data_IF_531019800542
#
_entry.id   IF_531019800542
#
_cell.length_a   1.000
_cell.length_b   1.000
_cell.length_c   1.000
_cell.angle_alpha   90.00
_cell.angle_beta   90.00
_cell.angle_gamma   90.00
#
_symmetry.space_group_name_H-M   'P 1'
#
loop_
_entity.id
_entity.type
_entity.pdbx_description
1 polymer ?
#
# COMPACT_ATOMS: atom_id res chain seq x y z
N UNK A 1 21.64 7.11 25.06
CA UNK A 1 21.42 8.29 25.37
C UNK A 1 20.77 8.96 24.15
N UNK A 2 20.68 8.70 22.55
CA UNK A 2 20.98 9.56 21.68
C UNK A 2 19.79 9.05 20.47
N UNK A 3 19.39 8.01 21.29
CA UNK A 3 18.25 7.48 20.26
C UNK A 3 17.26 8.31 19.65
N UNK A 4 16.51 9.00 20.88
CA UNK A 4 15.80 9.61 19.97
C UNK A 4 15.56 10.44 18.92
N UNK A 5 16.90 11.02 19.08
CA UNK A 5 17.93 12.01 17.87
C UNK A 5 18.15 11.51 17.10
N UNK A 6 18.26 10.66 17.03
CA UNK A 6 18.41 9.35 15.87
C UNK A 6 17.33 9.13 14.85
N UNK A 7 16.30 8.69 16.00
CA UNK A 7 14.47 8.60 15.44
C UNK A 7 14.65 9.40 14.71
N UNK A 8 14.82 10.98 15.71
CA UNK A 8 14.02 12.11 14.88
C UNK A 8 14.52 12.38 13.43
N UNK A 9 16.08 12.62 13.46
CA UNK A 9 16.46 12.37 12.09
C UNK A 9 16.36 11.79 11.02
N UNK A 10 16.54 10.36 11.29
CA UNK A 10 15.33 8.94 10.23
C UNK A 10 14.44 9.54 10.23
N UNK A 11 13.64 9.76 10.82
CA UNK A 11 12.07 10.21 10.35
C UNK A 11 11.88 11.56 8.94
N UNK A 12 12.85 12.72 9.83
CA UNK A 12 13.04 13.97 8.92
C UNK A 12 13.50 13.55 7.53
N UNK A 13 14.50 12.55 7.59
CA UNK A 13 14.92 11.93 6.07
C UNK A 13 13.89 11.43 5.43
N UNK A 14 13.54 10.91 5.64
CA UNK A 14 12.33 9.81 5.14
C UNK A 14 11.24 10.31 4.66
N UNK A 15 10.88 11.53 5.37
CA UNK A 15 9.67 12.34 5.35
C UNK A 15 10.16 12.96 3.34
N UNK A 16 11.63 13.69 4.17
CA UNK A 16 12.14 14.41 3.00
C UNK A 16 12.36 13.25 1.72
N UNK A 17 12.68 12.47 1.67
CA UNK A 17 12.56 11.30 0.73
C UNK A 17 10.97 11.03 -0.05
N UNK A 18 10.21 10.99 1.09
CA UNK A 18 9.28 11.12 0.28
C UNK A 18 8.37 12.05 -0.50
N UNK A 19 8.98 13.01 -0.05
CA UNK A 19 8.85 14.82 -0.44
C UNK A 19 9.14 14.55 -2.16
N UNK A 20 10.77 14.73 -1.80
CA UNK A 20 11.03 14.56 -3.32
C UNK A 20 10.27 13.25 -4.33
N UNK A 21 9.85 12.28 -3.84
CA UNK A 21 8.91 11.60 -5.01
C UNK A 21 7.62 12.15 -5.39
N UNK A 22 7.49 12.47 -4.23
CA UNK A 22 5.94 13.22 -4.89
C UNK A 22 6.33 14.39 -5.75
N UNK A 23 7.18 14.83 -5.54
CA UNK A 23 7.56 16.29 -6.28
C UNK A 23 8.14 16.16 -7.61
N UNK A 24 8.42 14.44 -8.00
CA UNK A 24 9.33 13.66 -9.47
C UNK A 24 7.36 13.86 -10.08
N UNK A 25 6.29 13.55 -9.78
CA UNK A 25 5.39 13.30 -10.50
C UNK A 25 5.30 12.18 -10.87
N UNK A 26 4.90 10.84 -10.08
CA UNK A 26 5.25 9.71 -10.43
C UNK A 26 3.20 9.18 -10.66
N UNK A 27 3.26 8.34 -11.14
CA UNK A 27 1.48 7.50 -11.21
C UNK A 27 0.91 7.83 -9.80
N UNK A 28 -0.47 8.30 -9.96
CA UNK A 28 -0.86 8.86 -8.96
C UNK A 28 -1.23 8.04 -7.84
N UNK A 29 -1.37 6.80 -7.79
CA UNK A 29 -0.91 5.25 -7.16
C UNK A 29 -0.22 5.86 -5.92
N UNK A 30 0.76 6.16 -7.20
CA UNK A 30 1.90 6.14 -6.18
C UNK A 30 2.27 7.26 -5.46
N UNK A 31 1.57 8.24 -5.89
CA UNK A 31 1.52 9.75 -4.93
C UNK A 31 0.48 9.47 -3.47
N UNK A 32 -0.04 8.97 -3.93
CA UNK A 32 -1.40 8.14 -2.70
C UNK A 32 -0.45 7.07 -2.05
N UNK A 33 0.01 6.70 -2.07
CA UNK A 33 1.08 5.36 -0.92
C UNK A 33 2.32 6.37 -0.46
N UNK A 34 2.55 7.08 -1.61
CA UNK A 34 3.68 8.02 -0.86
C UNK A 34 3.08 8.93 0.12
N UNK A 35 1.98 9.75 0.02
CA UNK A 35 1.26 10.60 0.87
C UNK A 35 0.76 9.72 2.32
N UNK A 36 0.03 8.25 1.98
CA UNK A 36 -0.31 7.85 3.20
C UNK A 36 0.92 7.63 4.07
N UNK A 37 2.19 7.53 3.73
CA UNK A 37 3.26 6.90 4.66
C UNK A 37 4.35 8.23 5.04
N UNK A 38 4.18 9.48 4.07
CA UNK A 38 4.68 10.56 5.02
C UNK A 38 3.62 11.25 6.06
N UNK A 39 2.24 10.78 5.82
CA UNK A 39 1.33 11.90 7.00
C UNK A 39 1.01 10.38 8.31
N UNK A 40 1.72 9.10 8.18
CA UNK A 40 2.02 8.77 9.12
C UNK A 40 3.38 9.19 10.05
N UNK A 41 4.40 9.33 9.23
CA UNK A 41 5.62 9.40 9.87
C UNK A 41 5.08 11.20 10.02
N UNK A 42 4.46 12.03 9.55
CA UNK A 42 4.02 13.35 10.10
C UNK A 42 3.45 13.34 11.65
N UNK A 43 3.18 12.21 12.16
CA UNK A 43 2.24 11.90 13.17
C UNK A 43 0.47 11.57 13.18
N UNK A 44 0.50 11.81 11.81
CA UNK A 44 -1.07 12.09 11.71
C UNK A 44 -2.23 10.73 11.87
N UNK A 45 -3.48 10.92 12.58
CA UNK A 45 -3.98 9.25 13.50
C UNK A 45 -3.92 8.66 11.65
N UNK A 46 -4.17 7.43 11.83
CA UNK A 46 -4.78 6.15 10.63
C UNK A 46 -6.08 6.81 10.40
N UNK A 47 -7.15 6.91 11.11
CA UNK A 47 -8.20 7.45 10.98
C UNK A 47 -8.61 8.41 9.79
N UNK A 48 -7.38 9.33 10.35
CA UNK A 48 -7.93 10.59 9.45
C UNK A 48 -7.36 10.37 8.25
N UNK A 49 -6.16 9.79 8.19
CA UNK A 49 -5.18 9.44 6.64
C UNK A 49 -6.08 8.59 5.64
N UNK A 50 -6.86 7.31 6.29
CA UNK A 50 -7.93 7.16 6.05
C UNK A 50 -8.94 7.58 4.73
N UNK A 51 -9.68 8.74 5.81
CA UNK A 51 -10.63 9.48 5.31
C UNK A 51 -10.52 10.64 4.25
N UNK A 52 -8.95 11.15 5.11
CA UNK A 52 -8.11 12.20 3.80
C UNK A 52 -8.24 11.36 2.02
N UNK A 53 -7.41 10.27 2.23
CA UNK A 53 -7.14 9.77 1.34
C UNK A 53 -8.24 8.66 0.23
N UNK A 54 -9.18 8.19 1.16
CA UNK A 54 -10.22 7.39 0.40
C UNK A 54 -9.47 6.12 0.77
N UNK A 55 -8.60 5.35 1.51
CA UNK A 55 -7.93 4.30 1.61
C UNK A 55 -8.60 3.46 3.30
N UNK A 56 -7.84 2.41 3.15
CA UNK A 56 -8.26 1.37 4.41
C UNK A 56 -6.91 1.93 5.32
N UNK A 57 -7.35 1.56 6.29
CA UNK A 57 -6.24 1.11 7.69
C UNK A 57 -5.14 0.07 7.29
N UNK A 58 -5.56 -0.32 6.50
CA UNK A 58 -4.39 -1.92 6.31
C UNK A 58 -3.57 -1.54 5.46
N UNK A 59 -4.20 -0.80 4.53
CA UNK A 59 -3.11 -0.40 3.33
C UNK A 59 -2.25 0.72 3.69
N UNK A 60 -2.49 1.59 4.93
CA UNK A 60 -1.47 2.47 4.93
C UNK A 60 -0.12 1.66 5.85
N UNK A 61 -0.59 0.71 7.04
CA UNK A 61 0.23 -0.11 7.52
C UNK A 61 1.02 -0.61 6.65
N UNK A 62 0.60 -1.24 5.46
CA UNK A 62 0.99 -1.98 4.59
C UNK A 62 1.90 -1.75 3.75
N UNK A 63 1.83 -0.18 3.20
CA UNK A 63 2.61 0.90 2.67
C UNK A 63 3.99 1.28 3.44
N UNK A 64 3.61 1.23 4.62
CA UNK A 64 4.80 2.03 5.75
C UNK A 64 5.67 0.93 6.46
N UNK A 65 5.36 -0.01 5.88
CA UNK A 65 5.60 -1.39 6.83
C UNK A 65 6.72 -1.45 5.13
N UNK A 66 5.99 -1.64 3.66
CA UNK A 66 7.20 -1.62 2.14
C UNK A 66 7.91 -0.50 2.66
N UNK A 67 7.89 0.38 2.52
CA UNK A 67 8.63 1.69 2.56
C UNK A 67 9.80 1.64 3.67
N UNK A 68 9.58 0.86 5.07
CA UNK A 68 10.46 1.02 6.32
C UNK A 68 11.39 -0.03 5.49
N UNK A 69 10.81 -0.88 4.99
CA UNK A 69 11.71 -2.08 4.42
C UNK A 69 12.35 -2.13 2.70
N UNK A 70 11.77 -1.45 2.16
CA UNK A 70 12.61 -1.27 0.46
C UNK A 70 12.73 0.25 0.38
N UNK A 71 12.15 1.37 1.16
CA UNK A 71 12.62 2.59 0.68
C UNK A 71 11.09 2.89 0.04
N UNK A 72 11.65 4.21 -1.29
CA UNK A 72 10.86 4.54 -2.20
C UNK A 72 10.65 3.13 -3.00
N UNK A 73 11.09 2.34 -3.50
CA UNK A 73 10.89 1.26 -4.18
C UNK A 73 10.31 0.20 -3.83
N UNK A 74 9.63 0.11 -2.06
CA UNK A 74 8.66 -0.80 -1.80
C UNK A 74 6.89 0.39 -2.13
N UNK A 75 6.94 1.21 -2.59
CA UNK A 75 5.84 1.86 -2.57
C UNK A 75 5.69 2.38 -4.29
N UNK A 76 6.61 2.04 -5.24
CA UNK A 76 6.23 2.02 -6.37
C UNK A 76 5.59 0.92 -6.88
N UNK A 77 4.70 1.30 -8.14
CA UNK A 77 3.75 0.05 -9.06
C UNK A 77 5.16 -1.60 -9.72
N UNK A 78 6.45 -0.80 -9.63
CA UNK A 78 7.01 -1.79 -9.79
C UNK A 78 7.53 -2.60 -9.14
N UNK A 79 7.32 -2.37 -8.08
CA UNK A 79 8.03 -3.28 -6.89
C UNK A 79 7.93 -4.81 -7.08
N UNK A 80 8.70 -5.32 -7.19
CA UNK A 80 9.22 -6.92 -7.47
C UNK A 80 9.76 -7.73 -6.14
N UNK A 81 9.84 -6.95 -5.10
CA UNK A 81 10.71 -7.29 -3.60
C UNK A 81 10.19 -8.00 -3.04
N UNK A 82 9.41 -8.73 -3.14
CA UNK A 82 8.77 -10.03 -2.70
C UNK A 82 7.21 -10.49 -3.45
N UNK A 83 7.59 -11.46 -4.61
CA UNK A 83 6.09 -11.50 -5.42
C UNK A 83 5.39 -12.11 -4.02
N UNK A 84 4.24 -11.06 -4.08
CA UNK A 84 3.08 -10.97 -2.77
C UNK A 84 2.25 -11.94 -3.37
N UNK A 85 2.01 -13.08 -3.61
CA UNK A 85 1.20 -14.28 -3.62
C UNK A 85 0.42 -13.84 -2.43
N UNK A 86 -0.81 -13.62 -2.77
CA UNK A 86 -1.76 -13.96 -1.26
C UNK A 86 -1.67 -15.19 -0.77
N UNK A 87 -1.40 -15.19 0.78
CA UNK A 87 -1.34 -16.52 1.13
C UNK A 87 -3.17 -17.08 1.20
N UNK A 88 -2.89 -18.49 1.76
CA UNK A 88 -4.27 -19.10 1.67
C UNK A 88 -5.22 -18.56 2.87
N UNK A 89 -4.79 -17.60 3.73
CA UNK A 89 -6.13 -17.28 4.58
C UNK A 89 -6.16 -16.14 3.82
N UNK A 90 -5.60 -15.02 2.94
CA UNK A 90 -5.88 -13.90 2.31
C UNK A 90 -6.84 -14.25 1.14
N UNK A 91 -6.89 -15.42 0.43
CA UNK A 91 -7.54 -16.02 -1.08
C UNK A 91 -8.83 -16.58 -0.78
N UNK A 92 -8.78 -17.13 1.14
CA UNK A 92 -10.12 -16.98 1.49
C UNK A 92 -10.56 -16.05 1.82
N UNK A 93 -10.01 -14.96 2.88
CA UNK A 93 -10.77 -13.69 2.76
C UNK A 93 -11.00 -12.79 1.35
N UNK A 94 -10.54 -13.07 0.62
CA UNK A 94 -10.67 -12.27 -0.85
C UNK A 94 -12.32 -13.04 -1.46
N UNK A 95 -11.84 -14.28 -1.44
CA UNK A 95 -13.04 -15.43 -2.07
C UNK A 95 -14.69 -14.80 -1.52
N UNK A 96 -14.17 -14.40 -0.20
CA UNK A 96 -15.51 -14.54 1.29
C UNK A 96 -16.26 -13.56 0.81
N UNK A 97 -14.90 -12.24 0.16
CA UNK A 97 -15.58 -10.54 -0.14
C UNK A 97 -16.37 -11.00 -1.04
N UNK A 98 -15.88 -11.53 -2.61
CA UNK A 98 -16.76 -11.65 -3.37
C UNK A 98 -17.73 -12.55 -3.33
N UNK A 99 -17.88 -13.09 -2.87
CA UNK A 99 -19.25 -14.24 -2.74
C UNK A 99 -20.19 -13.25 -1.98
N UNK A 100 -20.16 -11.59 -1.52
CA UNK A 100 -20.87 -11.19 -0.43
C UNK A 100 -21.46 -10.25 -1.89
N UNK A 101 -21.18 -9.85 -2.75
CA UNK A 101 -21.39 -8.81 -3.74
C UNK A 101 -22.42 -9.73 -4.97
N UNK A 102 -23.12 -8.92 -5.40
CA UNK A 102 -24.22 -8.45 -6.45
C UNK A 102 -23.94 -9.10 -7.22
N UNK A 103 -22.78 -8.41 -7.66
CA UNK A 103 -21.94 -8.30 -8.71
C UNK A 103 -20.41 -8.63 -8.93
N UNK A 104 -19.84 -9.08 -10.44
CA UNK A 104 -18.19 -9.03 -10.27
C UNK A 104 -17.31 -7.96 -11.04
N UNK A 105 -17.04 -7.29 -10.90
CA UNK A 105 -16.06 -6.48 -11.31
C UNK A 105 -15.16 -6.56 -11.54
N UNK A 106 -13.98 -6.90 -12.09
CA UNK A 106 -12.14 -6.86 -12.18
C UNK A 106 -11.87 -5.61 -11.70
N UNK A 107 -12.12 -4.28 -12.29
CA UNK A 107 -11.53 -3.29 -11.84
C UNK A 107 -11.55 -3.05 -10.28
N UNK A 108 -12.55 -3.62 -9.68
CA UNK A 108 -12.89 -3.93 -8.01
C UNK A 108 -11.66 -4.38 -7.50
N UNK A 109 -12.05 -5.47 -8.07
CA UNK A 109 -10.99 -6.67 -7.30
C UNK A 109 -9.82 -6.44 -7.40
N UNK A 110 -9.26 -5.87 -8.45
CA UNK A 110 -7.51 -5.38 -8.79
C UNK A 110 -7.26 -4.09 -7.20
N UNK A 111 -8.28 -3.24 -7.63
CA UNK A 111 -8.18 -1.94 -6.65
C UNK A 111 -8.28 -2.82 -5.42
N UNK A 112 -9.07 -3.56 -4.84
CA UNK A 112 -9.09 -4.14 -3.53
C UNK A 112 -7.86 -5.15 -3.19
N UNK A 113 -7.68 -6.13 -4.06
CA UNK A 113 -6.33 -6.77 -3.91
C UNK A 113 -5.12 -5.62 -3.52
N UNK A 114 -5.25 -5.00 -4.27
CA UNK A 114 -3.82 -3.60 -4.09
C UNK A 114 -3.87 -2.54 -2.88
N UNK A 115 -5.32 -2.72 -2.41
CA UNK A 115 -5.21 -1.86 -1.22
C UNK A 115 -5.21 -2.26 0.39
N UNK A 116 -5.61 -3.62 -0.01
CA UNK A 116 -5.77 -4.69 1.33
C UNK A 116 -4.64 -5.14 1.49
N UNK A 117 -3.70 -5.73 0.65
CA UNK A 117 -3.16 -6.72 0.44
C UNK A 117 -1.51 -6.40 -0.12
N UNK A 118 -1.10 -5.32 -0.78
CA UNK A 118 -0.68 -5.00 -1.74
C UNK A 118 -0.37 -5.75 -3.23
N UNK A 119 -1.20 -6.40 -3.35
CA UNK A 119 -1.08 -7.52 -4.78
C UNK A 119 -1.17 -6.71 -5.58
N UNK A 120 -0.25 -7.04 -6.80
CA UNK A 120 -1.08 -6.30 -8.22
C UNK A 120 -0.47 -7.10 -8.79
N UNK A 121 -1.08 -7.90 -9.77
CA UNK A 121 -0.93 -9.25 -10.13
C UNK A 121 -0.30 -8.21 -12.07
N UNK A 122 -0.08 -8.83 -13.11
CA UNK A 122 0.87 -8.61 -14.29
C UNK A 122 -0.37 -8.89 -15.17
N UNK A 123 -0.87 -9.95 -14.71
CA UNK A 123 -2.53 -9.89 -16.15
C UNK A 123 -3.51 -10.30 -15.49
N UNK A 124 -4.43 -10.00 -16.32
CA UNK A 124 -6.20 -10.75 -15.84
C UNK A 124 -6.15 -12.07 -15.49
N UNK A 125 -5.55 -12.87 -16.25
CA UNK A 125 -5.52 -14.28 -15.82
C UNK A 125 -5.10 -14.47 -14.47
N UNK A 126 -4.21 -13.97 -14.24
CA UNK A 126 -3.79 -13.86 -12.23
C UNK A 126 -4.83 -13.72 -11.83
N UNK A 127 -5.87 -13.05 -12.09
CA UNK A 127 -7.17 -12.46 -11.27
C UNK A 127 -7.97 -13.37 -11.38
N UNK A 128 -8.19 -14.06 -12.28
CA UNK A 128 -9.31 -14.77 -12.87
C UNK A 128 -8.64 -15.96 -12.40
N UNK A 129 -7.92 -16.75 -12.17
CA UNK A 129 -7.32 -17.78 -11.65
C UNK A 129 -7.33 -17.95 -10.04
N UNK A 130 -7.64 -16.74 -9.40
CA UNK A 130 -7.98 -16.96 -7.69
C UNK A 130 -9.43 -17.57 -7.62
N UNK A 131 -10.53 -17.94 -8.93
CA UNK A 131 -11.69 -18.06 -8.80
C UNK A 131 -11.20 -20.15 -8.93
N UNK A 132 -10.45 -20.62 -9.41
CA UNK A 132 -10.17 -22.06 -9.93
C UNK A 132 -9.46 -22.81 -8.29
#
# INVERSE_FOLDING_TARGET
MNNFLLEQNQKAERITQLTEFIQSNPDPREVKRALAVKMVLSGEAYSKISEFLGIHKSSITHWKQRFEIQGIDGITLGYKGSISYLTSEQKAEVISWLKSKDYWDLEELVTYLDEHYGVIYKSKQSYYNLFD
#
